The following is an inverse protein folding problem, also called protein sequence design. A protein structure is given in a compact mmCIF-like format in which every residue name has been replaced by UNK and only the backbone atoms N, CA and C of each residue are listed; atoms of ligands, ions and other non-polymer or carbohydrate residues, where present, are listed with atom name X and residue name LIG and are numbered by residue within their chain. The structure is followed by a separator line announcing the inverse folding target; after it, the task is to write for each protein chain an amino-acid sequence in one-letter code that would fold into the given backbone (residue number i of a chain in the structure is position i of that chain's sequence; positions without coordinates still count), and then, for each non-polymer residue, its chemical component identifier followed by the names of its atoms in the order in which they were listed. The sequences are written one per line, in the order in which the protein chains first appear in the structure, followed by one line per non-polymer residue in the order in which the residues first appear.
data_IF_554700106219
#
_entry.id   IF_554700106219
#
_cell.length_a   1.000
_cell.length_b   1.000
_cell.length_c   1.000
_cell.angle_alpha   90.00
_cell.angle_beta   90.00
_cell.angle_gamma   90.00
#
_symmetry.space_group_name_H-M   'P 1'
#
loop_
_entity.id
_entity.type
_entity.pdbx_description
1 polymer ?
#
# COMPACT_ATOMS: atom_id res chain seq x y z
N UNK A 1 -7.22 9.49 11.73
CA UNK A 1 -7.81 8.35 10.99
C UNK A 1 -6.91 8.42 9.42
N UNK A 2 -6.53 7.42 9.34
CA UNK A 2 -5.51 6.84 8.41
C UNK A 2 -6.59 6.53 6.90
N UNK A 3 -6.68 6.63 5.78
CA UNK A 3 -7.29 5.64 4.74
C UNK A 3 -5.95 5.14 4.20
N UNK A 4 -6.19 4.01 3.71
CA UNK A 4 -5.79 3.01 2.89
C UNK A 4 -6.39 2.81 1.30
N UNK A 5 -5.83 3.45 0.12
CA UNK A 5 -6.94 2.96 -0.55
C UNK A 5 -6.20 1.68 -1.38
N UNK A 6 -5.99 0.83 -2.13
CA UNK A 6 -5.80 0.10 -2.82
C UNK A 6 -6.58 -0.20 -4.34
N UNK A 7 -5.42 0.37 -5.19
CA UNK A 7 -5.81 0.34 -6.32
C UNK A 7 -5.42 -1.09 -7.60
N UNK A 8 -6.99 -1.72 -7.56
CA UNK A 8 -7.02 -3.19 -8.18
C UNK A 8 -7.31 -2.75 -9.70
N UNK A 9 -6.56 -2.96 -10.59
CA UNK A 9 -6.53 -3.18 -12.23
C UNK A 9 -7.57 -4.62 -12.77
N UNK A 10 -7.48 -5.37 -12.24
CA UNK A 10 -8.50 -6.59 -12.62
C UNK A 10 -8.56 -7.68 -11.16
N UNK A 11 -9.34 -8.51 -11.32
CA UNK A 11 -9.93 -8.99 -10.30
C UNK A 11 -8.05 -9.52 -9.54
N UNK A 12 -8.59 -9.74 -8.30
CA UNK A 12 -6.79 -10.39 -7.17
C UNK A 12 -5.64 -9.52 -7.85
N UNK A 13 -5.88 -8.46 -8.97
CA UNK A 13 -4.58 -7.33 -9.30
C UNK A 13 -4.15 -6.17 -8.84
N UNK A 14 -3.32 -5.91 -8.02
CA UNK A 14 -2.99 -4.73 -7.21
C UNK A 14 -2.23 -3.84 -8.20
N UNK A 15 -2.72 -2.76 -8.82
CA UNK A 15 -1.91 -2.30 -9.94
C UNK A 15 -0.55 -0.99 -8.32
N UNK A 16 -1.37 -0.82 -7.05
CA UNK A 16 -0.78 -0.42 -5.93
C UNK A 16 -1.86 0.80 -4.95
N UNK A 17 -1.32 1.50 -4.07
CA UNK A 17 -2.02 1.85 -2.78
C UNK A 17 -1.54 3.47 -3.15
N UNK A 18 -2.60 3.96 -1.92
CA UNK A 18 -2.64 5.50 -1.76
C UNK A 18 -3.16 5.11 0.22
N UNK A 19 -1.63 6.12 0.47
CA UNK A 19 -1.94 6.15 2.16
C UNK A 19 -2.15 7.59 2.44
N UNK A 20 -3.55 8.17 3.30
CA UNK A 20 -3.19 9.27 3.73
C UNK A 20 -3.65 9.07 4.78
N UNK A 21 -3.46 10.35 5.34
CA UNK A 21 -3.61 10.63 6.57
C UNK A 21 -2.16 9.73 8.07
N UNK A 22 -1.39 9.63 7.67
CA UNK A 22 -0.58 9.15 8.28
C UNK A 22 0.63 10.00 8.75
N UNK A 23 0.72 11.38 8.63
CA UNK A 23 1.65 12.23 9.34
C UNK A 23 0.70 13.99 9.69
N UNK A 24 0.78 13.59 11.13
CA UNK A 24 0.38 14.49 11.99
C UNK A 24 0.87 13.58 13.47
N UNK A 25 1.12 14.44 14.43
CA UNK A 25 1.06 14.62 15.96
C UNK A 25 0.16 14.26 16.33
N UNK A 26 -0.18 12.99 16.44
CA UNK A 26 -1.57 12.18 16.89
C UNK A 26 -1.44 11.80 18.59
N UNK A 27 -2.47 11.62 18.99
CA UNK A 27 -2.85 11.41 20.56
C UNK A 27 -2.29 10.31 20.73
N UNK A 28 -2.17 9.54 22.59
CA UNK A 28 -1.46 8.52 22.26
C UNK A 28 -2.63 7.10 21.74
N UNK A 29 -1.59 6.35 21.20
CA UNK A 29 -2.28 4.91 20.63
C UNK A 29 -2.48 5.43 19.00
N UNK A 30 -2.96 6.87 18.12
CA UNK A 30 -3.11 6.69 16.98
C UNK A 30 -1.00 7.28 15.95
N UNK A 31 -0.54 7.28 17.06
CA UNK A 31 1.48 7.47 16.75
C UNK A 31 1.44 5.79 16.45
N UNK A 32 0.90 4.98 17.37
CA UNK A 32 1.80 3.99 16.74
C UNK A 32 0.53 2.98 15.83
N UNK A 33 -0.45 3.14 15.36
CA UNK A 33 -1.06 2.99 13.92
C UNK A 33 -0.48 3.32 12.77
N UNK A 34 0.02 4.84 13.04
CA UNK A 34 1.09 6.10 12.05
C UNK A 34 2.01 4.90 11.78
N UNK A 35 2.75 4.55 12.64
CA UNK A 35 4.06 3.69 12.26
C UNK A 35 4.12 2.63 11.87
N UNK A 36 2.71 1.63 12.26
CA UNK A 36 2.35 0.58 12.20
C UNK A 36 2.37 0.63 10.41
N UNK A 37 1.68 1.31 9.75
CA UNK A 37 0.91 1.42 8.65
C UNK A 37 2.10 1.62 7.64
N UNK A 38 3.12 2.79 8.16
CA UNK A 38 3.92 3.44 7.47
C UNK A 38 5.31 2.32 6.92
N UNK A 39 5.47 1.41 8.45
CA UNK A 39 6.01 0.16 8.55
C UNK A 39 6.01 -0.54 7.31
N UNK A 40 4.42 -1.21 7.43
CA UNK A 40 3.68 -2.33 6.39
C UNK A 40 4.13 -1.77 5.00
N UNK A 41 3.74 -0.52 4.68
CA UNK A 41 3.88 0.01 3.12
C UNK A 41 4.85 0.46 2.64
N UNK A 42 5.95 1.18 3.44
CA UNK A 42 7.35 1.22 3.22
C UNK A 42 8.32 0.07 3.59
N UNK A 43 7.97 -1.06 4.14
CA UNK A 43 8.42 -2.01 3.95
C UNK A 43 8.12 -2.56 2.86
N UNK A 44 6.72 -2.75 2.32
CA UNK A 44 6.50 -3.55 0.94
C UNK A 44 6.85 -2.94 -0.10
N UNK A 45 7.08 -1.61 -0.03
CA UNK A 45 7.87 -0.85 -1.42
C UNK A 45 9.13 -1.48 -1.42
N UNK A 46 9.83 -1.52 -0.62
CA UNK A 46 11.87 -2.02 -0.16
C UNK A 46 11.49 -3.20 -0.89
N UNK A 47 10.53 -3.91 -0.17
CA UNK A 47 10.99 -5.40 -1.09
C UNK A 47 10.74 -5.70 -1.95
N UNK A 48 9.39 -5.09 -2.41
CA UNK A 48 9.30 -5.39 -4.00
C UNK A 48 10.54 -4.80 -4.72
N UNK A 49 11.06 -3.58 -4.14
CA UNK A 49 12.60 -3.18 -5.11
C UNK A 49 13.80 -3.93 -4.73
N UNK A 50 14.07 -4.16 -3.83
CA UNK A 50 14.99 -5.28 -3.23
C UNK A 50 14.86 -6.48 -3.82
N UNK A 51 13.71 -7.28 -3.71
CA UNK A 51 13.63 -8.92 -3.69
C UNK A 51 12.95 -9.06 -4.93
N UNK A 52 12.00 -8.33 -5.67
CA UNK A 52 11.33 -8.38 -7.30
C UNK A 52 12.37 -7.94 -8.54
N UNK A 53 13.66 -6.48 -7.92
CA UNK A 53 13.55 -6.16 -8.97
C UNK A 53 12.91 -5.30 -10.21
N UNK A 54 12.01 -4.70 -9.02
CA UNK A 54 10.69 -4.03 -9.66
C UNK A 54 11.14 -2.65 -8.86
N UNK A 55 10.98 -1.56 -9.78
CA UNK A 55 10.98 0.03 -9.01
C UNK A 55 9.59 0.44 -9.24
N UNK A 56 9.54 0.67 -7.69
CA UNK A 56 7.76 1.38 -8.07
C UNK A 56 8.04 2.74 -8.23
N UNK A 57 6.70 3.50 -8.67
CA UNK A 57 6.71 5.10 -8.96
C UNK A 57 5.80 5.35 -7.64
N UNK A 58 6.82 6.04 -7.12
CA UNK A 58 6.29 6.02 -5.77
C UNK A 58 6.52 8.10 -5.40
N UNK A 59 5.41 8.71 -4.80
CA UNK A 59 5.06 9.84 -4.49
C UNK A 59 4.82 10.31 -3.10
N UNK A 60 5.33 10.85 -2.31
CA UNK A 60 5.14 10.88 -1.04
C UNK A 60 5.39 12.77 -0.65
N UNK A 61 4.74 13.15 0.20
CA UNK A 61 4.34 14.63 0.72
C UNK A 61 3.95 14.23 2.26
N UNK A 62 4.15 15.02 3.26
CA UNK A 62 3.12 15.29 4.27
C UNK A 62 2.03 14.80 4.75
N UNK A 63 1.81 13.54 5.41
CA UNK A 63 1.03 12.49 5.47
C UNK A 63 0.17 11.90 4.34
N UNK A 64 1.13 11.41 2.98
CA UNK A 64 0.89 11.25 1.54
C UNK A 64 1.55 10.32 0.99
N UNK A 65 1.32 8.93 1.16
CA UNK A 65 2.12 8.05 -0.11
C UNK A 65 1.58 7.81 -0.97
N UNK A 66 1.87 7.20 -2.34
CA UNK A 66 1.12 6.60 -2.94
C UNK A 66 2.23 5.91 -3.75
N UNK A 67 1.69 5.05 -3.78
CA UNK A 67 3.05 3.84 -4.90
C UNK A 67 2.19 2.82 -6.05
N UNK A 68 2.68 2.53 -7.02
CA UNK A 68 2.07 2.31 -8.16
C UNK A 68 3.11 1.47 -9.06
N UNK A 69 3.02 -0.05 -9.22
CA UNK A 69 3.58 -0.35 -10.33
C UNK A 69 3.90 0.55 -11.26
N UNK A 70 5.29 -0.25 -12.42
CA UNK A 70 5.78 0.34 -13.59
C UNK A 70 4.55 0.11 -14.69
N UNK A 71 4.62 1.19 -15.63
CA UNK A 71 4.02 0.63 -17.25
C UNK A 71 4.84 -0.48 -17.62
N UNK A 72 5.14 -1.39 -17.16
CA UNK A 72 5.39 -2.61 -18.21
C UNK A 72 7.17 -2.98 -18.40
N UNK A 73 7.51 -3.85 -17.65
CA UNK A 73 8.83 -4.38 -17.83
C UNK A 73 9.17 -5.48 -16.95
N UNK A 74 8.64 -6.10 -16.43
CA UNK A 74 8.43 -7.17 -15.53
C UNK A 74 8.22 -8.92 -15.90
N UNK A 75 9.25 -9.75 -15.87
CA UNK A 75 8.88 -11.09 -16.32
C UNK A 75 7.54 -11.55 -15.42
N UNK A 76 6.88 -12.79 -16.13
CA UNK A 76 5.71 -13.26 -15.26
C UNK A 76 5.89 -13.66 -13.86
N UNK A 77 7.40 -14.43 -13.62
CA UNK A 77 7.39 -14.55 -12.22
C UNK A 77 7.59 -13.15 -11.04
N UNK A 78 8.21 -12.50 -11.84
CA UNK A 78 8.62 -10.82 -11.18
C UNK A 78 7.34 -10.79 -10.38
N UNK A 79 6.38 -10.42 -11.69
CA UNK A 79 4.94 -9.61 -11.46
C UNK A 79 4.26 -10.46 -10.29
N UNK A 80 4.63 -12.26 -9.96
CA UNK A 80 3.79 -13.21 -9.56
C UNK A 80 4.28 -12.50 -7.80
N UNK A 81 5.99 -12.61 -7.54
CA UNK A 81 6.48 -12.50 -6.45
C UNK A 81 6.06 -10.81 -5.95
N UNK A 82 5.68 -9.97 -6.80
CA UNK A 82 5.44 -8.41 -6.61
C UNK A 82 3.61 -8.72 -5.88
N UNK A 83 2.94 -9.11 -6.28
CA UNK A 83 1.44 -9.63 -5.77
C UNK A 83 1.55 -10.24 -5.03
N UNK A 84 2.10 -10.90 -4.57
CA UNK A 84 2.37 -11.81 -3.56
C UNK A 84 2.54 -10.46 -2.18
N UNK A 85 3.41 -10.38 -2.68
CA UNK A 85 3.81 -9.14 -1.61
C UNK A 85 2.82 -7.70 -1.26
N UNK A 86 2.35 -7.50 -2.73
CA UNK A 86 1.27 -6.37 -2.05
C UNK A 86 0.09 -6.96 -1.63
N UNK A 87 -0.48 -8.21 -1.53
CA UNK A 87 -1.46 -9.26 -1.22
C UNK A 87 -0.97 -9.41 0.69
N UNK A 88 0.16 -9.74 0.91
CA UNK A 88 0.60 -9.61 1.78
C UNK A 88 0.40 -8.40 3.04
N UNK A 89 0.70 -7.34 2.00
CA UNK A 89 0.58 -5.97 2.41
C UNK A 89 -1.08 -5.74 2.76
N UNK A 90 -1.40 -5.97 1.93
CA UNK A 90 -3.64 -5.89 2.46
C UNK A 90 -3.71 -6.51 3.18
N UNK A 91 -3.04 -8.09 3.33
CA UNK A 91 -3.56 -8.69 4.71
C UNK A 91 -3.66 -8.01 5.85
N UNK A 92 -2.03 -7.97 6.14
CA UNK A 92 -1.80 -7.15 7.17
C UNK A 92 -2.31 -5.86 7.64
N UNK A 93 -2.49 -4.95 6.71
CA UNK A 93 -3.38 -3.97 7.19
C UNK A 93 -4.73 -4.35 7.31
N UNK A 94 -5.17 -4.93 6.70
CA UNK A 94 -6.48 -5.63 7.06
C UNK A 94 -6.75 -6.35 8.61
N UNK A 95 -5.54 -6.82 9.13
CA UNK A 95 -5.54 -7.20 10.31
C UNK A 95 -4.69 -6.20 11.01
N UNK A 96 -4.45 -4.90 10.69
CA UNK A 96 -4.78 -3.77 11.63
C UNK A 96 -5.82 -3.01 11.88
N UNK A 97 -6.75 -3.29 10.37
CA UNK A 97 -8.09 -2.60 10.61
C UNK A 97 -9.23 -3.46 11.80
N UNK A 98 -9.05 -4.81 11.99
CA UNK A 98 -9.55 -5.69 12.74
C UNK A 98 -9.84 -4.88 13.92
N UNK A 99 -8.30 -4.55 14.64
CA UNK A 99 -7.70 -4.16 15.94
C UNK A 99 -8.34 -2.60 16.37
N UNK A 100 -8.28 -1.77 15.13
CA UNK A 100 -7.88 -0.63 15.25
C UNK A 100 -8.66 0.30 14.21
N UNK A 101 -9.53 0.22 13.88
CA UNK A 101 -11.14 0.22 12.91
C UNK A 101 -11.49 2.05 13.50
N UNK A 102 -11.11 2.46 14.62
CA UNK A 102 -11.89 3.93 14.82
C UNK A 102 -10.33 4.60 14.38
N UNK A 103 -9.01 4.30 13.86
CA UNK A 103 -7.38 5.03 13.29
C UNK A 103 -7.38 4.67 12.01
N UNK A 104 -8.05 3.63 11.55
CA UNK A 104 -7.52 2.82 9.92
C UNK A 104 -8.77 2.71 9.67
N UNK A 105 -8.81 2.99 7.78
CA UNK A 105 -10.05 2.69 7.11
C UNK A 105 -9.45 2.09 5.47
N UNK A 106 -9.31 0.59 5.31
CA UNK A 106 -9.10 0.33 3.85
C UNK A 106 -10.31 0.20 3.03
N UNK A 107 -9.98 0.77 1.64
CA UNK A 107 -10.93 0.93 0.78
C UNK A 107 -10.45 0.48 -0.61
N UNK A 108 -10.83 -0.49 -1.22
CA UNK A 108 -10.74 -1.10 -2.52
C UNK A 108 -11.42 -0.21 -3.96
N UNK A 109 -10.61 0.20 -5.01
CA UNK A 109 -10.97 0.96 -5.93
C UNK A 109 -10.68 0.18 -7.40
N UNK A 110 -11.42 0.22 -8.24
CA UNK A 110 -11.00 -0.78 -9.55
C UNK A 110 -10.65 0.58 -9.73
N UNK A 111 -9.75 0.59 -10.74
CA UNK A 111 -8.89 1.65 -12.08
C UNK A 111 -10.02 1.94 -12.81
N UNK A 112 -10.14 3.24 -13.37
CA UNK A 112 -11.18 3.35 -14.59
C UNK A 112 -9.99 2.95 -15.85
N UNK A 113 -10.48 2.27 -16.75
CA UNK A 113 -9.81 2.53 -18.02
C UNK A 113 -9.17 3.54 -18.55
N UNK A 114 -8.27 3.18 -18.87
CA UNK A 114 -7.65 4.78 -19.36
C UNK A 114 -8.06 4.36 -21.19
N UNK A 115 -9.24 5.03 -21.32
CA UNK A 115 -9.47 5.30 -22.54
C UNK A 115 -8.53 5.90 -23.45
#
# INVERSE_FOLDING_TARGET
MISVSVLIEKPNYIQGFIVEGHADYASYGEDIVCSSVSTVTIGTVNSIEKLCHVEMEVETRDGYLRAMLPTNKASQKEQNDVQLLLQAMVYTLQCLEENYEKYIRIIFRKMKDRC
#
